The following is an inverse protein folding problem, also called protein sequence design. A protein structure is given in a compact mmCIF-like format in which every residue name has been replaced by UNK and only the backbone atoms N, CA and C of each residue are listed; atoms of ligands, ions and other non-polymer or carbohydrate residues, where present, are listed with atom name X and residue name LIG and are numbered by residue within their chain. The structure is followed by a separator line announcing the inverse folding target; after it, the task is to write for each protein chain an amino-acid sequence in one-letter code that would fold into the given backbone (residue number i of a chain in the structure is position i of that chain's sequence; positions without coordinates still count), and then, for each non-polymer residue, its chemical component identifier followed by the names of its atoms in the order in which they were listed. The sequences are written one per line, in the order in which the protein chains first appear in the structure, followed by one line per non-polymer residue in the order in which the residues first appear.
data_IF_358610656685
#
_entry.id   IF_358610656685
#
_cell.length_a   1.000
_cell.length_b   1.000
_cell.length_c   1.000
_cell.angle_alpha   90.00
_cell.angle_beta   90.00
_cell.angle_gamma   90.00
#
_symmetry.space_group_name_H-M   'P 1'
#
loop_
_entity.id
_entity.type
_entity.pdbx_description
1 polymer ?
#
# COMPACT_ATOMS: atom_id res chain seq x y z
N UNK A 1 5.15 24.62 -1.69
CA UNK A 1 4.96 24.31 -3.12
C UNK A 1 3.63 23.22 -2.85
N UNK A 2 2.92 23.19 -3.60
CA UNK A 2 1.46 22.43 -3.42
C UNK A 2 1.65 20.84 -3.79
N UNK A 3 1.25 20.05 -2.45
CA UNK A 3 1.38 18.56 -2.37
C UNK A 3 0.31 18.08 -2.97
N UNK A 4 -0.12 18.44 -4.22
CA UNK A 4 -1.30 17.73 -4.74
C UNK A 4 -0.65 16.59 -5.38
N UNK A 5 -1.24 15.47 -5.32
CA UNK A 5 -0.98 14.18 -6.06
C UNK A 5 -1.07 14.53 -7.34
N UNK A 6 -0.31 14.31 -7.94
CA UNK A 6 -0.84 14.76 -9.45
C UNK A 6 -1.94 13.19 -10.35
N UNK A 7 -2.48 13.42 -11.21
CA UNK A 7 -2.91 12.17 -11.99
C UNK A 7 -2.19 11.05 -12.54
N UNK A 8 -0.69 11.52 -12.24
CA UNK A 8 -0.25 10.05 -12.68
C UNK A 8 0.69 9.94 -11.88
N UNK A 9 1.03 10.36 -10.51
CA UNK A 9 1.06 9.76 -9.47
C UNK A 9 0.18 8.46 -8.96
N UNK A 10 -1.58 9.23 -8.95
CA UNK A 10 -2.36 8.57 -8.59
C UNK A 10 -2.24 6.86 -9.18
N UNK A 11 -1.89 7.29 -10.38
CA UNK A 11 -2.03 6.31 -11.40
C UNK A 11 -0.90 5.01 -10.78
N UNK A 12 0.34 5.18 -11.19
CA UNK A 12 1.15 4.78 -10.01
C UNK A 12 1.34 4.13 -9.06
N UNK A 13 0.98 4.98 -7.82
CA UNK A 13 0.18 4.47 -6.20
C UNK A 13 -0.86 3.10 -6.61
N UNK A 14 -1.64 3.57 -7.42
CA UNK A 14 -2.48 2.56 -7.69
C UNK A 14 -2.24 0.87 -8.41
N UNK A 15 -1.45 1.10 -9.38
CA UNK A 15 -0.86 0.26 -9.54
C UNK A 15 0.23 -0.52 -8.75
N UNK A 16 1.24 0.41 -7.90
CA UNK A 16 1.63 -0.52 -6.63
C UNK A 16 0.80 -0.95 -5.69
N UNK A 17 0.05 -0.45 -4.92
CA UNK A 17 -0.67 -1.10 -4.94
C UNK A 17 -1.28 -2.54 -4.22
N UNK A 18 -1.91 -2.79 -5.67
CA UNK A 18 -2.65 -3.96 -6.34
C UNK A 18 -1.16 -5.06 -6.28
N UNK A 19 -0.09 -4.67 -6.77
CA UNK A 19 0.74 -5.31 -6.81
C UNK A 19 1.48 -5.75 -4.95
N UNK A 20 1.82 -4.93 -4.71
CA UNK A 20 2.46 -4.96 -3.27
C UNK A 20 0.86 -5.91 -2.53
N UNK A 21 -0.05 -5.52 -2.68
CA UNK A 21 -0.92 -5.89 -1.47
C UNK A 21 -0.88 -7.98 -1.73
N UNK A 22 -0.72 -8.11 -3.16
CA UNK A 22 -1.09 -9.05 -3.51
C UNK A 22 -0.10 -10.12 -2.84
N UNK A 23 1.23 -9.55 -3.01
CA UNK A 23 2.53 -9.83 -3.07
C UNK A 23 1.75 -10.34 -0.57
N UNK A 24 2.20 -9.25 -0.24
CA UNK A 24 1.66 -9.13 1.27
C UNK A 24 0.84 -10.33 1.99
N UNK A 25 0.07 -9.97 1.13
CA UNK A 25 -1.19 -10.98 1.50
C UNK A 25 -1.04 -12.35 0.80
N UNK A 26 -0.21 -13.06 -0.02
CA UNK A 26 0.50 -13.89 -0.54
C UNK A 26 1.24 -15.30 0.79
N UNK A 27 2.42 -13.67 1.53
CA UNK A 27 3.40 -13.79 2.41
C UNK A 27 2.75 -14.09 3.30
N UNK A 28 1.70 -13.37 3.73
CA UNK A 28 1.03 -13.48 5.39
C UNK A 28 0.76 -14.58 5.23
N UNK A 29 -0.40 -14.94 4.53
CA UNK A 29 -1.57 -15.83 4.41
C UNK A 29 -0.34 -17.15 4.78
N UNK A 30 0.65 -17.40 3.86
CA UNK A 30 1.66 -18.54 3.97
C UNK A 30 2.42 -18.67 5.32
N UNK A 31 2.83 -17.67 6.09
CA UNK A 31 2.83 -17.30 7.55
C UNK A 31 2.02 -18.06 8.33
N UNK A 32 0.52 -16.98 8.48
CA UNK A 32 -0.48 -17.06 9.13
C UNK A 32 -1.47 -17.85 9.07
N UNK A 33 -1.44 -18.52 8.27
CA UNK A 33 -2.98 -20.05 7.84
C UNK A 33 -3.77 -18.45 7.36
N UNK A 34 -4.78 -19.24 6.52
CA UNK A 34 -6.24 -18.93 5.67
C UNK A 34 -6.89 -18.92 6.95
N UNK A 35 -7.08 -18.70 7.49
CA UNK A 35 -7.85 -18.64 8.77
C UNK A 35 -7.75 -17.00 9.38
N UNK A 36 -6.75 -16.24 9.11
CA UNK A 36 -6.12 -15.02 9.48
C UNK A 36 -7.03 -14.15 8.36
N UNK A 37 -7.48 -14.62 7.00
CA UNK A 37 -6.96 -13.70 6.13
C UNK A 37 -8.06 -12.19 6.49
N UNK A 38 -9.40 -12.26 7.15
CA UNK A 38 -9.87 -10.91 7.59
C UNK A 38 -8.70 -10.06 8.10
N UNK A 39 -8.11 -10.84 9.20
CA UNK A 39 -6.90 -9.70 9.69
C UNK A 39 -5.91 -9.35 8.49
N UNK A 40 -5.61 -10.32 8.09
CA UNK A 40 -4.42 -9.91 6.88
C UNK A 40 -4.66 -8.62 5.93
N UNK A 41 -6.02 -9.26 5.83
CA UNK A 41 -6.67 -7.88 4.29
C UNK A 41 -6.67 -6.29 5.31
N UNK A 42 -7.12 -6.52 6.60
CA UNK A 42 -7.41 -5.35 7.14
C UNK A 42 -5.95 -4.83 7.54
N UNK A 43 -4.89 -5.11 8.23
CA UNK A 43 -3.34 -5.12 8.38
C UNK A 43 -3.00 -4.48 6.96
N UNK A 44 -3.39 -4.74 5.63
CA UNK A 44 -2.89 -4.48 4.50
C UNK A 44 -3.37 -3.25 4.18
N UNK A 45 -4.64 -3.18 4.21
CA UNK A 45 -5.36 -2.23 4.11
C UNK A 45 -4.81 -0.79 5.14
N UNK A 46 -4.73 -1.08 6.02
CA UNK A 46 -4.09 0.17 7.42
C UNK A 46 -3.08 0.55 6.71
N UNK A 47 -1.91 -0.51 6.36
CA UNK A 47 -0.71 -0.24 6.12
C UNK A 47 -0.29 0.55 4.48
N UNK A 48 -1.32 0.75 3.64
CA UNK A 48 -1.13 1.45 2.96
C UNK A 48 -2.23 2.88 2.79
N UNK A 49 -2.87 2.72 3.70
CA UNK A 49 -3.52 3.95 4.27
C UNK A 49 -2.81 4.95 5.03
N UNK A 50 -2.08 4.30 5.67
CA UNK A 50 -0.83 5.01 6.57
C UNK A 50 0.24 5.82 5.42
N UNK A 51 0.40 5.10 4.33
CA UNK A 51 1.55 5.53 3.65
C UNK A 51 0.46 6.25 2.31
N UNK A 52 -0.34 6.52 2.27
CA UNK A 52 -1.17 7.49 1.34
C UNK A 52 -1.41 8.72 2.63
N UNK A 53 -1.66 8.47 3.51
CA UNK A 53 -1.56 9.58 4.19
C UNK A 53 -0.03 10.28 4.62
N UNK A 54 0.64 9.78 4.60
CA UNK A 54 2.71 9.99 5.01
C UNK A 54 2.57 10.72 3.28
N UNK A 55 2.40 9.85 2.13
CA UNK A 55 2.64 11.10 0.43
C UNK A 55 1.84 11.39 0.59
N UNK A 56 0.54 12.34 0.68
CA UNK A 56 0.03 13.21 0.51
C UNK A 56 0.51 14.62 1.58
N UNK A 57 0.90 14.49 2.57
CA UNK A 57 1.81 15.16 2.98
C UNK A 57 3.76 15.52 2.61
N UNK A 58 4.27 14.38 2.42
CA UNK A 58 5.57 14.27 1.91
C UNK A 58 6.05 14.41 0.72
N UNK A 59 5.17 13.88 -0.18
CA UNK A 59 5.06 13.69 -1.63
C UNK A 59 5.49 11.97 -1.02
N UNK A 60 5.02 11.88 -2.48
CA UNK A 60 5.66 9.79 -2.70
C UNK A 60 6.90 9.93 -2.89
N UNK A 61 7.76 8.90 -1.89
CA UNK A 61 9.00 8.46 -1.57
C UNK A 61 9.92 8.16 -3.72
N UNK A 62 11.17 8.26 -3.76
CA UNK A 62 11.32 8.10 -5.12
C UNK A 62 11.50 6.22 -4.76
N UNK A 63 11.66 5.41 -4.37
CA UNK A 63 11.23 3.81 -3.84
C UNK A 63 9.65 3.10 -3.06
N UNK A 64 8.67 3.62 -3.61
CA UNK A 64 7.54 3.35 -2.48
C UNK A 64 7.37 2.13 -2.19
N UNK A 65 7.78 1.18 -2.60
CA UNK A 65 7.95 -0.31 -2.01
C UNK A 65 8.83 -0.56 -1.12
N UNK A 66 9.61 0.10 -1.29
CA UNK A 66 11.20 -0.34 -0.14
C UNK A 66 10.34 0.11 1.43
#
# INVERSE_FOLDING_TARGET
MDTKLTYSDSKNIEHLFRQQSGKMFSILIRLFGFDNSSLIEDIIQETFLAAMKTWSIKGVPEQPEA
#
